data_IF_204959896684
#
_entry.id   IF_204959896684
#
_cell.length_a   1.000
_cell.length_b   1.000
_cell.length_c   1.000
_cell.angle_alpha   90.00
_cell.angle_beta   90.00
_cell.angle_gamma   90.00
#
_symmetry.space_group_name_H-M   'P 1'
#
loop_
_entity.id
_entity.type
_entity.pdbx_description
1 polymer ?
#
# COMPACT_ATOMS: atom_id res chain seq x y z
N UNK A 1 -8.96 18.70 14.55
CA UNK A 1 -8.91 18.08 12.60
C UNK A 1 -7.43 18.36 12.76
N UNK A 2 -6.59 17.52 11.97
CA UNK A 2 -5.37 17.51 11.61
C UNK A 2 -5.49 17.56 10.29
N UNK A 3 -5.12 19.46 10.21
CA UNK A 3 -5.37 20.28 8.75
C UNK A 3 -3.77 20.18 8.48
N UNK A 4 -3.52 19.95 7.38
CA UNK A 4 -2.28 19.90 6.51
C UNK A 4 -2.43 18.74 5.62
N UNK A 5 -1.21 19.19 5.01
CA UNK A 5 -0.75 17.76 4.02
C UNK A 5 -0.88 16.61 3.97
N UNK A 6 -1.73 16.26 2.83
CA UNK A 6 -1.49 14.28 2.85
C UNK A 6 -0.34 13.89 2.09
N UNK A 7 0.73 13.49 1.93
CA UNK A 7 1.71 12.44 1.31
C UNK A 7 1.59 11.04 1.17
N UNK A 8 0.91 10.67 0.08
CA UNK A 8 1.30 9.14 -0.60
C UNK A 8 2.27 8.71 -0.83
N UNK A 9 2.87 7.64 -0.31
CA UNK A 9 3.90 6.84 -0.57
C UNK A 9 4.18 5.57 -0.91
N UNK A 10 4.39 5.56 -2.23
CA UNK A 10 4.13 4.30 -2.92
C UNK A 10 5.34 3.53 -3.09
N UNK A 11 5.70 2.67 -2.10
CA UNK A 11 6.97 1.13 -2.33
C UNK A 11 6.92 0.45 -3.20
N UNK A 12 7.63 0.58 -4.34
CA UNK A 12 7.66 0.15 -5.84
C UNK A 12 9.20 -0.48 -5.85
N UNK A 13 10.03 -0.81 -5.06
CA UNK A 13 10.99 -1.47 -5.33
C UNK A 13 11.03 -2.58 -4.97
N UNK A 14 9.97 -3.62 -4.81
CA UNK A 14 9.77 -5.27 -5.09
C UNK A 14 9.76 -5.69 -6.23
N UNK A 15 11.08 -6.46 -6.32
CA UNK A 15 11.14 -7.65 -7.49
C UNK A 15 10.37 -8.49 -8.19
N UNK A 16 8.70 -8.70 -7.55
CA UNK A 16 7.26 -9.21 -7.58
C UNK A 16 8.11 -10.75 -8.47
N UNK A 17 8.71 -11.53 -8.10
CA UNK A 17 9.21 -12.74 -8.51
C UNK A 17 7.98 -14.10 -9.09
N UNK A 18 7.04 -13.74 -8.04
CA UNK A 18 5.85 -14.95 -7.83
C UNK A 18 5.17 -14.25 -9.29
N UNK A 19 4.95 -13.45 -10.02
CA UNK A 19 4.52 -12.64 -10.89
C UNK A 19 5.07 -13.16 -12.40
N UNK A 20 5.87 -13.63 -12.31
CA UNK A 20 6.94 -14.27 -13.26
C UNK A 20 6.58 -13.58 -14.79
N UNK A 21 6.60 -12.28 -14.55
CA UNK A 21 6.96 -11.51 -15.68
C UNK A 21 8.46 -10.67 -16.37
N UNK A 22 9.38 -11.42 -15.29
CA UNK A 22 10.77 -11.06 -15.89
C UNK A 22 10.64 -9.57 -15.69
N UNK A 23 10.09 -8.82 -15.09
CA UNK A 23 10.44 -7.53 -14.34
C UNK A 23 9.84 -7.06 -13.26
N UNK A 24 10.12 -5.88 -12.66
CA UNK A 24 9.73 -5.52 -11.24
C UNK A 24 8.60 -5.27 -11.42
N UNK A 25 7.60 -6.38 -10.39
CA UNK A 25 6.05 -6.10 -10.53
C UNK A 25 5.33 -4.20 -10.91
N UNK A 26 5.66 -3.83 -10.13
CA UNK A 26 5.23 -2.20 -10.40
C UNK A 26 5.50 -1.56 -11.96
N UNK A 27 5.85 -2.60 -12.94
CA UNK A 27 6.23 -1.97 -13.79
C UNK A 27 5.22 -2.93 -14.82
N UNK A 28 4.92 -4.27 -14.16
CA UNK A 28 3.89 -4.96 -15.33
C UNK A 28 2.85 -4.31 -15.53
N UNK A 29 2.56 -4.38 -16.97
CA UNK A 29 1.35 -3.80 -17.51
C UNK A 29 -0.04 -4.23 -17.98
N UNK A 30 -1.32 -3.58 -17.13
CA UNK A 30 -2.58 -3.42 -17.49
C UNK A 30 -2.97 -2.56 -17.81
N UNK A 31 -3.45 -3.00 -19.46
CA UNK A 31 -4.35 -2.30 -20.45
C UNK A 31 -3.15 -1.33 -20.98
N UNK A 32 -1.79 -1.52 -21.15
CA UNK A 32 -1.23 -0.81 -21.38
C UNK A 32 -0.64 0.56 -20.97
N UNK A 33 -0.74 0.49 -19.58
CA UNK A 33 -0.29 0.93 -18.29
C UNK A 33 0.32 0.05 -17.19
N UNK A 34 1.07 1.01 -17.05
CA UNK A 34 1.97 -0.11 -15.51
C UNK A 34 0.76 -0.49 -14.32
N UNK A 35 0.72 -1.01 -13.53
CA UNK A 35 0.69 -1.39 -12.16
C UNK A 35 0.74 0.01 -11.07
N UNK A 36 1.91 0.78 -11.49
CA UNK A 36 2.70 1.85 -11.06
C UNK A 36 1.79 3.16 -10.98
N UNK A 37 1.56 3.39 -12.55
CA UNK A 37 0.59 4.64 -13.19
C UNK A 37 -0.62 4.09 -13.11
N UNK A 38 -1.27 3.08 -13.03
CA UNK A 38 -2.92 2.98 -12.14
C UNK A 38 -2.69 3.13 -10.80
N UNK A 39 -2.05 2.87 -10.14
CA UNK A 39 -1.69 2.84 -8.47
C UNK A 39 -1.91 4.40 -8.32
N UNK A 40 -0.80 5.07 -9.15
CA UNK A 40 -0.78 6.46 -8.87
C UNK A 40 -2.09 7.51 -9.46
N UNK A 41 -2.58 7.22 -10.61
CA UNK A 41 -3.81 7.83 -10.81
C UNK A 41 -4.86 8.02 -10.03
N UNK A 42 -5.24 6.29 -9.37
CA UNK A 42 -6.18 5.91 -8.55
C UNK A 42 -5.94 7.42 -6.91
N UNK A 43 -4.67 7.41 -6.68
CA UNK A 43 -3.88 8.22 -5.56
C UNK A 43 -4.31 9.34 -5.86
N UNK A 44 -4.25 9.96 -7.20
CA UNK A 44 -4.34 11.23 -7.97
C UNK A 44 -5.86 11.86 -8.09
N UNK A 45 -6.73 10.90 -8.24
CA UNK A 45 -8.14 10.16 -8.57
C UNK A 45 -8.87 11.11 -7.34
N UNK A 46 -8.50 10.64 -6.23
CA UNK A 46 -8.66 11.00 -5.08
C UNK A 46 -9.09 12.18 -4.48
N UNK A 47 -8.59 12.95 -5.28
CA UNK A 47 -8.52 14.52 -4.83
C UNK A 47 -8.14 14.56 -3.26
N UNK A 48 -8.01 13.42 -2.46
CA UNK A 48 -7.51 13.60 -0.74
C UNK A 48 -5.76 13.59 -0.76
N UNK A 49 -5.08 13.84 -1.67
CA UNK A 49 -3.51 13.60 -1.58
C UNK A 49 -3.11 14.56 -2.51
N UNK A 50 -2.44 15.53 -1.54
CA UNK A 50 -1.31 16.92 -1.93
C UNK A 50 -0.36 16.69 -3.13
N UNK A 51 0.42 15.08 -2.21
CA UNK A 51 1.73 15.07 -2.90
C UNK A 51 2.04 13.25 -2.78
N UNK A 52 2.50 13.22 -4.24
CA UNK A 52 2.80 11.17 -4.13
C UNK A 52 4.07 11.41 -4.16
N UNK A 53 4.94 10.21 -3.53
CA UNK A 53 6.41 10.17 -3.57
C UNK A 53 6.40 8.28 -3.72
N UNK A 54 7.05 7.95 -4.83
CA UNK A 54 7.05 7.03 -5.53
C UNK A 54 8.45 6.51 -4.93
N UNK A 55 8.68 5.01 -4.44
CA UNK A 55 10.06 4.43 -3.91
C UNK A 55 10.70 3.55 -4.92
N UNK A 56 11.66 3.65 -5.90
CA UNK A 56 12.04 2.60 -6.74
C UNK A 56 13.37 2.41 -6.23
N UNK A 57 14.13 0.97 -7.31
CA UNK A 57 15.43 1.17 -7.09
C UNK A 57 16.46 1.76 -7.88
N UNK A 58 17.69 2.04 -7.74
CA UNK A 58 18.30 3.42 -8.19
C UNK A 58 18.71 3.15 -9.98
N UNK A 59 18.00 2.36 -10.24
CA UNK A 59 18.46 1.80 -11.65
C UNK A 59 17.08 2.13 -12.54
N UNK A 60 16.26 2.68 -12.00
CA UNK A 60 15.14 2.38 -11.96
C UNK A 60 14.36 4.35 -11.80
N UNK A 61 15.26 5.12 -11.01
CA UNK A 61 14.70 6.35 -10.74
C UNK A 61 14.55 7.01 -12.02
N UNK A 62 15.43 7.27 -12.99
CA UNK A 62 15.19 8.29 -14.35
C UNK A 62 13.96 7.71 -14.73
N UNK A 63 13.91 6.55 -15.34
CA UNK A 63 13.26 5.71 -15.94
C UNK A 63 11.33 6.16 -15.48
N UNK A 64 11.16 5.85 -13.70
CA UNK A 64 10.19 6.17 -13.10
C UNK A 64 9.93 7.49 -13.39
N UNK A 65 10.57 9.02 -13.51
CA UNK A 65 10.46 10.16 -13.31
C UNK A 65 10.21 10.50 -14.77
N UNK A 66 10.69 9.86 -15.91
CA UNK A 66 9.86 9.80 -17.40
C UNK A 66 8.49 9.48 -17.28
N UNK A 67 8.15 7.69 -16.66
CA UNK A 67 7.21 7.10 -16.77
C UNK A 67 5.64 8.25 -16.39
N UNK A 68 6.03 9.19 -14.96
CA UNK A 68 5.04 9.31 -14.04
C UNK A 68 5.22 11.04 -14.25
N UNK A 69 5.95 11.66 -14.96
CA UNK A 69 6.15 13.26 -14.94
C UNK A 69 6.34 13.82 -13.90
N UNK A 70 6.66 15.05 -14.12
CA UNK A 70 6.74 15.80 -13.09
C UNK A 70 6.19 16.17 -11.66
N UNK A 71 4.97 15.61 -11.52
CA UNK A 71 3.86 16.11 -10.73
C UNK A 71 4.06 14.86 -9.51
N UNK A 72 5.12 13.69 -9.83
CA UNK A 72 5.01 12.92 -8.80
C UNK A 72 7.00 12.81 -8.38
N UNK A 73 6.92 12.91 -6.78
CA UNK A 73 8.35 12.97 -6.53
C UNK A 73 8.70 11.45 -6.43
N UNK A 74 9.98 10.83 -7.30
CA UNK A 74 10.60 10.01 -7.13
C UNK A 74 11.89 10.01 -6.66
N UNK A 75 12.21 8.85 -5.74
CA UNK A 75 13.11 8.54 -4.97
C UNK A 75 14.09 7.74 -4.80
N UNK A 76 14.88 7.09 -4.67
CA UNK A 76 15.59 6.18 -4.57
C UNK A 76 15.17 4.89 -2.78
N UNK A 77 14.83 4.17 -3.61
CA UNK A 77 14.37 3.25 -1.85
C UNK A 77 15.84 1.95 -1.79
N UNK A 78 15.73 1.54 -0.51
CA UNK A 78 16.23 0.24 0.24
C UNK A 78 15.96 -0.65 -0.88
N UNK A 79 17.22 -1.96 0.04
CA UNK A 79 16.69 -3.37 -0.28
C UNK A 79 15.26 -4.21 -0.06
N UNK A 80 15.50 -3.50 1.46
CA UNK A 80 13.94 -3.96 2.10
C UNK A 80 12.91 -2.88 2.05
N UNK A 81 11.69 -3.39 2.21
CA UNK A 81 10.28 -2.62 2.08
C UNK A 81 9.93 -2.10 2.97
N UNK A 82 10.73 -2.03 4.04
CA UNK A 82 10.58 -0.93 5.38
C UNK A 82 11.44 -0.08 5.16
N UNK A 83 12.36 0.08 4.70
CA UNK A 83 13.72 0.79 4.55
C UNK A 83 13.52 2.20 3.42
N UNK A 84 12.72 0.97 2.63
CA UNK A 84 11.92 1.98 1.33
C UNK A 84 11.28 2.87 1.87
N UNK A 85 10.35 2.32 2.47
CA UNK A 85 9.09 3.38 3.23
C UNK A 85 9.88 4.52 4.00
N UNK A 86 11.18 3.92 4.90
CA UNK A 86 11.93 5.01 5.28
C UNK A 86 12.57 6.49 4.50
N UNK A 87 13.08 5.71 3.52
CA UNK A 87 13.66 6.90 2.60
C UNK A 87 12.32 7.90 1.76
N UNK A 88 11.04 7.13 1.83
CA UNK A 88 9.85 7.82 1.54
C UNK A 88 9.51 9.04 2.59
N UNK A 89 9.52 8.27 3.77
CA UNK A 89 9.29 9.18 4.64
C UNK A 89 10.20 10.49 5.42
N UNK A 90 11.75 10.05 4.87
CA UNK A 90 12.79 11.45 4.48
C UNK A 90 12.36 12.70 3.65
N UNK A 91 11.50 12.67 3.02
CA UNK A 91 10.93 13.45 1.98
C UNK A 91 9.80 14.04 2.16
N UNK A 92 9.14 13.02 3.11
CA UNK A 92 7.46 13.65 3.50
C UNK A 92 7.24 14.96 3.89
N UNK A 93 8.20 16.02 4.57
CA UNK A 93 8.48 17.26 4.78
C UNK A 93 7.15 17.28 6.21
N UNK A 94 6.44 18.36 5.48
CA UNK A 94 5.18 18.61 6.33
C UNK A 94 4.21 18.31 6.46
N UNK A 95 3.95 17.00 5.99
CA UNK A 95 2.77 16.24 5.77
C UNK A 95 2.28 15.57 7.27
N UNK A 96 1.03 16.24 7.19
CA UNK A 96 0.45 15.62 8.46
C UNK A 96 -0.35 14.41 8.53
N UNK A 97 -0.18 14.14 7.37
CA UNK A 97 -0.79 12.40 7.31
C UNK A 97 0.00 11.81 6.41
N UNK A 98 0.30 10.54 6.41
CA UNK A 98 0.83 9.63 5.27
C UNK A 98 0.22 8.15 5.14
N UNK A 99 0.00 8.51 3.68
CA UNK A 99 -0.43 7.12 3.24
C UNK A 99 0.38 6.69 3.01
N UNK A 100 0.69 4.83 3.18
CA UNK A 100 1.50 4.28 2.61
C UNK A 100 0.61 3.34 1.66
N UNK A 101 1.06 3.12 0.41
CA UNK A 101 -0.05 2.41 -0.79
C UNK A 101 0.95 1.37 -1.29
N UNK A 102 0.91 0.38 -1.78
CA UNK A 102 1.31 -0.77 -2.66
C UNK A 102 1.06 -0.67 -3.64
N UNK A 103 1.90 -0.58 -4.60
CA UNK A 103 1.50 -0.37 -6.41
C UNK A 103 1.47 -1.64 -7.24
N UNK A 104 1.27 -2.87 -6.34
CA UNK A 104 0.70 -3.45 -6.67
C UNK A 104 -1.08 -3.75 -6.63
N UNK A 105 -1.70 -2.97 -5.82
CA UNK A 105 -3.23 -2.57 -5.76
C UNK A 105 -3.84 -1.96 -6.71
N UNK A 106 -3.16 -1.19 -7.82
CA UNK A 106 -3.43 -0.66 -9.22
C UNK A 106 -5.14 -0.65 -9.26
N UNK A 107 -6.20 -1.38 -8.63
CA UNK A 107 -7.74 -1.03 -8.89
C UNK A 107 -8.07 -0.43 -7.68
N UNK A 108 -7.27 0.40 -7.07
CA UNK A 108 -7.92 0.30 -5.49
C UNK A 108 -8.72 1.87 -6.09
N UNK A 109 -9.85 2.03 -5.43
CA UNK A 109 -11.21 2.99 -5.90
C UNK A 109 -10.41 4.01 -5.41
N UNK A 110 -10.64 5.45 -5.79
CA UNK A 110 -9.87 6.52 -5.62
C UNK A 110 -10.90 6.63 -3.88
N UNK A 111 -12.40 6.46 -3.88
CA UNK A 111 -13.02 6.56 -2.89
C UNK A 111 -12.83 6.00 -1.72
N UNK A 112 -11.56 4.97 -1.25
CA UNK A 112 -11.39 4.97 -0.50
C UNK A 112 -10.28 5.02 0.03
N UNK A 113 -9.30 5.65 -0.31
CA UNK A 113 -8.46 6.53 -0.55
C UNK A 113 -8.84 7.79 0.23
N UNK A 114 -9.88 8.26 0.02
CA UNK A 114 -10.75 9.27 0.67
C UNK A 114 -11.09 8.97 2.01
N UNK A 115 -11.58 8.32 1.95
CA UNK A 115 -12.34 7.35 3.16
C UNK A 115 -11.08 6.98 4.03
N UNK A 116 -9.86 6.68 4.16
CA UNK A 116 -8.90 6.80 4.96
C UNK A 116 -8.46 7.85 5.59
N UNK A 117 -8.35 8.68 4.59
CA UNK A 117 -7.53 10.31 4.94
C UNK A 117 -8.94 10.93 5.46
N UNK A 118 -10.08 10.47 5.74
CA UNK A 118 -11.11 11.45 6.64
C UNK A 118 -11.10 10.78 7.80
N UNK A 119 -10.99 9.64 7.76
CA UNK A 119 -11.05 8.66 8.99
C UNK A 119 -9.33 9.07 10.30
N UNK A 120 -8.43 9.59 9.42
CA UNK A 120 -7.05 10.06 9.95
C UNK A 120 -7.69 11.29 10.69
N UNK A 121 -8.45 11.88 9.33
CA UNK A 121 -8.78 13.64 9.85
C UNK A 121 -9.23 13.72 10.81
N UNK A 122 -10.16 12.61 11.03
CA UNK A 122 -11.24 12.56 12.14
C UNK A 122 -10.76 12.00 13.48
N UNK A 123 -9.48 11.96 13.62
CA UNK A 123 -8.83 11.84 14.79
C UNK A 123 -8.51 10.60 15.27
N UNK A 124 -8.19 9.72 14.33
CA UNK A 124 -7.62 8.05 13.98
C UNK A 124 -5.94 8.07 14.00
N UNK A 125 -5.04 7.41 14.62
CA UNK A 125 -3.98 7.68 14.76
C UNK A 125 -3.23 6.96 13.37
N UNK A 126 -4.08 5.57 13.10
CA UNK A 126 -3.33 4.79 11.96
C UNK A 126 -4.98 4.80 11.82
N UNK A 127 -5.08 4.11 10.56
CA UNK A 127 -6.09 3.48 9.84
C UNK A 127 -5.94 2.49 9.02
N UNK A 128 -6.32 1.31 8.60
CA UNK A 128 -6.51 0.24 7.91
C UNK A 128 -7.40 0.11 7.38
N UNK A 129 -7.98 -0.21 5.26
CA UNK A 129 -9.24 -0.67 5.27
C UNK A 129 -8.69 -2.00 5.27
N UNK A 130 -9.94 -3.26 5.43
CA UNK A 130 -9.88 -4.45 5.46
C UNK A 130 -11.51 -5.15 5.00
N UNK A 131 -11.06 -6.26 4.55
CA UNK A 131 -11.72 -7.12 3.70
C UNK A 131 -12.01 -8.44 4.88
N UNK A 132 -13.37 -8.73 4.85
CA UNK A 132 -13.73 -10.42 5.75
C UNK A 132 -12.78 -11.48 4.79
N UNK A 133 -12.41 -12.01 6.05
CA UNK A 133 -11.79 -13.61 5.67
C UNK A 133 -12.61 -14.60 5.16
N UNK A 134 -12.78 -14.84 4.18
CA UNK A 134 -14.07 -15.92 3.20
C UNK A 134 -13.46 -17.31 3.67
N UNK A 135 -12.56 -17.72 3.58
CA UNK A 135 -12.04 -18.98 3.53
C UNK A 135 -11.77 -19.67 5.39
N UNK A 136 -11.51 -20.78 6.00
CA UNK A 136 -11.41 -21.07 6.85
C UNK A 136 -9.57 -21.27 6.85
N UNK A 137 -8.99 -20.38 7.85
CA UNK A 137 -7.76 -20.28 7.97
C UNK A 137 -7.39 -21.32 9.04
N UNK A 138 -5.77 -22.08 8.92
CA UNK A 138 -5.61 -22.67 9.93
C UNK A 138 -4.27 -22.40 10.28
N UNK A 139 -3.88 -22.47 11.24
CA UNK A 139 -2.52 -22.41 12.21
C UNK A 139 -1.82 -24.04 11.33
N UNK A 140 -0.41 -23.35 11.19
CA UNK A 140 0.23 -24.81 10.93
C UNK A 140 1.76 -24.79 11.19
N UNK A 141 2.29 -25.44 11.94
CA UNK A 141 3.88 -26.34 12.47
C UNK A 141 4.69 -25.88 10.64
N UNK A 142 5.96 -26.13 11.32
CA UNK A 142 7.09 -26.01 10.38
C UNK A 142 7.05 -27.36 9.25
N UNK A 143 5.98 -28.66 9.82
CA UNK A 143 6.16 -29.70 8.97
C UNK A 143 4.96 -29.82 8.35
N UNK A 144 4.16 -29.00 8.94
CA UNK A 144 2.40 -28.61 7.74
C UNK A 144 1.25 -29.25 8.73
N UNK A 145 1.90 -29.79 9.85
CA UNK A 145 1.08 -30.18 10.68
C UNK A 145 -0.46 -29.17 11.14
N UNK A 146 -1.37 -29.09 11.12
CA UNK A 146 -2.61 -28.10 11.87
C UNK A 146 -2.58 -28.00 13.57
N UNK A 147 -2.27 -27.43 13.73
CA UNK A 147 -1.95 -26.78 14.81
C UNK A 147 -2.89 -25.84 15.70
N UNK A 148 -4.12 -25.36 14.99
CA UNK A 148 -5.26 -24.41 15.43
C UNK A 148 -6.29 -24.32 13.84
N UNK A 149 -7.23 -23.50 14.21
CA UNK A 149 -7.99 -22.72 13.71
C UNK A 149 -8.79 -21.68 14.20
N UNK A 150 -7.93 -20.06 13.98
CA UNK A 150 -8.36 -19.25 14.70
C UNK A 150 -9.89 -19.24 13.98
N UNK A 151 -10.84 -18.41 14.87
CA UNK A 151 -12.15 -17.75 14.46
C UNK A 151 -11.84 -16.73 13.32
N UNK A 152 -12.25 -17.00 12.09
CA UNK A 152 -12.13 -15.81 11.11
C UNK A 152 -13.24 -15.08 11.16
N UNK A 153 -13.94 -14.94 12.19
CA UNK A 153 -15.03 -13.97 12.47
C UNK A 153 -14.49 -12.68 13.25
N UNK A 154 -12.95 -13.02 13.82
CA UNK A 154 -11.81 -12.35 14.02
C UNK A 154 -10.96 -11.75 13.06
N UNK A 155 -11.10 -12.03 12.24
CA UNK A 155 -9.97 -12.20 11.29
C UNK A 155 -10.28 -11.18 10.04
N UNK A 156 -9.24 -10.72 9.63
CA UNK A 156 -9.51 -9.54 8.46
C UNK A 156 -7.90 -9.74 7.52
N UNK A 157 -8.38 -9.81 5.94
CA UNK A 157 -7.24 -9.28 5.66
C UNK A 157 -7.63 -7.79 5.11
N UNK A 158 -5.93 -7.35 5.43
CA UNK A 158 -5.44 -6.12 5.17
C UNK A 158 -5.02 -5.51 4.10
N UNK A 159 -5.63 -4.37 3.84
CA UNK A 159 -5.64 -3.82 1.97
C UNK A 159 -4.42 -2.32 2.10
N UNK A 160 -4.16 -1.68 1.33
CA UNK A 160 -3.50 -0.69 1.19
C UNK A 160 -4.75 0.30 0.16
N UNK A 161 -4.75 1.83 0.62
CA UNK A 161 -3.66 2.70 1.48
C UNK A 161 -3.81 2.56 2.84
N UNK A 162 -2.85 2.29 3.85
CA UNK A 162 -3.03 2.55 5.11
C UNK A 162 -2.65 3.87 5.28
N UNK A 163 -3.35 4.57 6.24
CA UNK A 163 -3.32 6.21 6.44
C UNK A 163 -2.64 5.88 7.93
N UNK A 164 -2.29 7.28 8.34
CA UNK A 164 -1.29 7.44 9.43
C UNK A 164 -0.94 8.98 10.28
N UNK A 165 -1.69 9.21 10.92
CA UNK A 165 -1.24 11.15 11.25
C UNK A 165 0.75 10.70 11.18
N UNK A 166 1.43 11.71 10.33
CA UNK A 166 2.47 11.35 10.61
C UNK A 166 3.77 11.57 11.26
N UNK A 167 3.62 11.98 12.01
CA UNK A 167 4.18 12.00 13.55
C UNK A 167 4.28 10.39 14.18
N UNK A 168 3.08 9.84 14.45
CA UNK A 168 2.91 8.30 14.73
C UNK A 168 3.55 7.57 13.71
N UNK A 169 3.46 7.71 12.54
CA UNK A 169 4.14 6.94 11.76
C UNK A 169 5.97 6.83 12.00
N UNK A 170 6.28 7.95 11.99
CA UNK A 170 7.73 8.63 11.99
C UNK A 170 8.07 7.91 13.39
N UNK A 171 7.94 7.88 14.33
CA UNK A 171 7.67 7.92 15.57
C UNK A 171 8.09 6.16 15.66
N UNK A 172 6.66 5.30 14.92
CA UNK A 172 6.63 3.80 14.93
C UNK A 172 7.87 3.29 13.34
N UNK A 173 8.84 4.06 12.93
CA UNK A 173 9.83 3.81 11.94
C UNK A 173 10.78 3.82 12.67
N UNK A 174 11.28 4.80 13.54
CA UNK A 174 12.14 5.34 14.42
C UNK A 174 12.48 4.53 15.73
N UNK A 175 11.50 3.86 16.45
CA UNK A 175 11.59 2.72 17.58
C UNK A 175 11.42 1.21 16.95
N UNK A 176 11.41 0.99 15.45
CA UNK A 176 11.43 -0.37 15.21
C UNK A 176 12.84 -0.69 14.60
N UNK A 177 13.20 -1.85 15.09
CA UNK A 177 14.14 -2.24 14.52
C UNK A 177 14.05 -3.51 14.15
N UNK A 178 13.07 -4.21 13.95
CA UNK A 178 12.84 -5.44 13.25
C UNK A 178 11.91 -5.31 11.92
N UNK A 179 11.74 -5.90 10.79
CA UNK A 179 11.10 -5.64 9.86
C UNK A 179 9.61 -6.30 10.20
N UNK A 180 8.79 -5.22 9.66
CA UNK A 180 7.25 -5.94 9.62
C UNK A 180 6.47 -6.14 8.63
N UNK A 181 5.76 -6.79 8.58
CA UNK A 181 4.63 -7.40 7.58
C UNK A 181 3.81 -6.46 7.09
N UNK A 182 3.63 -5.26 7.73
CA UNK A 182 2.58 -4.16 7.24
C UNK A 182 3.34 -2.64 8.00
N UNK A 183 2.97 -1.60 7.31
CA UNK A 183 3.25 -0.02 8.30
C UNK A 183 2.49 -0.23 9.71
N UNK A 184 0.88 -0.88 9.88
CA UNK A 184 0.41 -0.77 10.69
C UNK A 184 0.64 -1.74 11.79
N UNK A 185 1.43 -2.71 11.38
CA UNK A 185 2.34 -3.27 12.73
C UNK A 185 3.36 -2.92 13.54
N UNK A 186 4.28 -2.12 12.42
CA UNK A 186 5.07 -0.90 13.39
C UNK A 186 4.19 0.09 14.49
N UNK A 187 3.01 0.14 14.48
CA UNK A 187 2.32 1.06 15.24
C UNK A 187 1.53 0.15 16.14
N UNK A 188 1.45 -0.87 15.74
CA UNK A 188 0.84 -1.37 16.71
C UNK A 188 1.84 -1.88 17.95
N UNK A 189 3.10 -2.19 17.72
CA UNK A 189 4.64 -2.44 18.58
C UNK A 189 4.90 -1.17 19.24
N UNK A 190 4.40 0.02 19.21
CA UNK A 190 4.26 1.08 19.90
C UNK A 190 3.16 1.10 20.82
N UNK A 191 2.10 -0.13 20.83
CA UNK A 191 0.88 -0.04 21.67
C UNK A 191 0.14 0.89 21.28
N UNK A 192 0.08 1.91 19.84
CA UNK A 192 -1.15 2.61 19.58
C UNK A 192 -2.00 1.67 18.71
N UNK A 193 -3.11 2.33 19.13
CA UNK A 193 -4.28 1.41 18.13
C UNK A 193 -4.61 1.84 16.49
N UNK A 194 -4.29 0.53 16.03
CA UNK A 194 -5.11 0.88 14.44
C UNK A 194 -6.10 0.41 14.53
N UNK A 195 -7.13 1.09 13.98
CA UNK A 195 -8.23 1.15 13.45
C UNK A 195 -8.40 1.00 12.01
N UNK A 196 -9.80 -0.61 11.51
CA UNK A 196 -10.26 -0.81 10.32
C UNK A 196 -11.25 -0.43 10.02
N UNK A 197 -11.40 -0.13 8.66
CA UNK A 197 -12.65 0.50 8.21
C UNK A 197 -12.79 -0.44 6.87
N UNK A 198 -14.12 -0.28 6.66
CA UNK A 198 -14.59 -1.51 5.24
C UNK A 198 -14.05 -1.25 3.92
N UNK A 199 -12.59 -1.82 3.38
CA UNK A 199 -12.06 -2.06 2.64
C UNK A 199 -13.19 -2.13 1.07
N UNK A 200 -12.34 -2.99 0.08
CA UNK A 200 -13.03 -2.74 -1.31
C UNK A 200 -12.08 -4.16 -2.08
N UNK A 201 -13.35 -4.74 -2.74
CA UNK A 201 -12.70 -5.80 -3.29
C UNK A 201 -12.00 -5.75 -5.12
N UNK A 202 -11.76 -4.63 -5.12
CA UNK A 202 -11.19 -4.05 -6.56
C UNK A 202 -9.63 -3.30 -5.64
N UNK A 203 -9.42 -3.54 -4.32
CA UNK A 203 -8.38 -3.10 -3.80
C UNK A 203 -7.28 -4.05 -3.52
N UNK A 204 -7.70 -5.77 -4.26
CA UNK A 204 -6.64 -7.13 -4.24
C UNK A 204 -5.40 -7.00 -4.38
N UNK A 205 -4.46 -7.29 -4.04
CA UNK A 205 -3.07 -6.94 -4.33
C UNK A 205 -2.68 -8.22 -5.60
N UNK A 206 -2.75 -7.48 -7.03
CA UNK A 206 -2.50 -8.15 -7.89
C UNK A 206 -0.90 -9.16 -7.61
N UNK A 207 -0.51 -10.10 -7.44
CA UNK A 207 0.75 -10.97 -7.22
C UNK A 207 0.67 -11.92 -7.81
N UNK A 208 -0.09 -12.58 -8.03
CA UNK A 208 0.13 -13.69 -9.08
C UNK A 208 -0.21 -13.73 -10.69
N UNK A 209 -0.10 -14.49 -11.76
CA UNK A 209 -0.42 -14.28 -12.74
C UNK A 209 -2.34 -14.54 -12.63
N UNK A 210 -2.84 -15.53 -11.67
CA UNK A 210 -4.33 -15.02 -11.90
C UNK A 210 -4.88 -13.78 -11.33
N UNK A 211 -4.26 -13.19 -10.60
CA UNK A 211 -4.79 -11.65 -10.47
C UNK A 211 -4.62 -10.72 -11.46
N UNK A 212 -3.53 -11.11 -12.13
CA UNK A 212 -3.75 -10.15 -13.42
C UNK A 212 -4.57 -10.39 -14.24
N UNK A 213 -4.66 -11.71 -14.68
CA UNK A 213 -6.17 -12.39 -15.49
C UNK A 213 -7.20 -11.83 -14.70
N UNK A 214 -7.41 -11.83 -13.40
CA UNK A 214 -8.93 -10.99 -12.84
C UNK A 214 -9.03 -9.67 -12.98
N UNK A 215 -8.07 -9.16 -12.94
CA UNK A 215 -7.86 -7.22 -13.21
C UNK A 215 -7.87 -7.23 -14.79
N UNK A 216 -7.43 -7.94 -15.48
CA UNK A 216 -7.71 -7.42 -17.10
C UNK A 216 -9.19 -7.73 -17.57
N UNK A 217 -9.70 -8.97 -16.88
CA UNK A 217 -11.11 -9.07 -17.16
C UNK A 217 -11.57 -7.97 -16.53
N UNK A 218 -11.57 -7.74 -15.42
CA UNK A 218 -12.34 -6.38 -14.32
C UNK A 218 -12.69 -5.01 -15.41
N UNK A 219 -11.42 -4.79 -15.81
CA UNK A 219 -10.93 -3.49 -16.77
C UNK A 219 -11.57 -3.73 -17.71
N UNK A 220 -11.95 -4.59 -18.58
CA UNK A 220 -12.22 -5.31 -19.82
C UNK A 220 -13.83 -4.66 -19.86
N UNK A 221 -14.39 -5.11 -18.92
CA UNK A 221 -15.79 -4.20 -18.73
C UNK A 221 -16.17 -2.90 -18.31
N UNK A 222 -15.27 -2.57 -17.81
CA UNK A 222 -15.63 -1.05 -18.26
C UNK A 222 -15.31 -0.26 -19.01
N UNK A 223 -15.30 -0.42 -20.13
CA UNK A 223 -14.91 -0.26 -21.54
C UNK A 223 -16.15 -1.05 -22.44
N UNK A 224 -16.90 -1.43 -22.09
CA UNK A 224 -18.38 -2.14 -22.68
C UNK A 224 -19.45 -1.63 -22.35
#
# INVERSE_FOLDING_TARGET
MHAGPVVALVPAAGQGLRLQQGMPKAYVTLKGRTLLQHSVDGLTASGAVDRIVVIVPADLVEHTRELLGPTVTVVEGAHERTDSVRCGLAVAGDAAIVLVHDAARALTPPTLVSRVVAEVRAGRGAVVPAVPVTDTVKSVDLTGAVVGTPDRSSLRAIQTPQGFRADLLIRAYAESTDSATDDAGLVERLGETVHTITGELLAFKITTPHDLLLAEAITAQENA
#
